data_IF_526918435967
#
_entry.id   IF_526918435967
#
_cell.length_a   1.000
_cell.length_b   1.000
_cell.length_c   1.000
_cell.angle_alpha   90.00
_cell.angle_beta   90.00
_cell.angle_gamma   90.00
#
_symmetry.space_group_name_H-M   'P 1'
#
loop_
_entity.id
_entity.type
_entity.pdbx_description
1 polymer ?
#
# COMPACT_ATOMS: atom_id res chain seq x y z
N UNK A 1 22.99 -72.00 -7.16
CA UNK A 1 22.64 -73.40 -7.91
C UNK A 1 22.48 -72.63 -9.41
N UNK A 2 23.07 -73.09 -9.71
CA UNK A 2 22.86 -74.21 -11.21
C UNK A 2 22.77 -72.97 -12.66
N UNK A 3 23.57 -72.72 -13.27
CA UNK A 3 24.09 -73.04 -14.57
C UNK A 3 23.31 -73.25 -15.68
N UNK A 4 23.96 -72.84 -16.74
CA UNK A 4 24.61 -73.36 -18.04
C UNK A 4 24.36 -72.62 -19.16
N UNK A 5 25.08 -72.00 -19.68
CA UNK A 5 26.55 -72.28 -20.86
C UNK A 5 25.75 -72.94 -22.40
N UNK A 6 25.76 -72.47 -23.15
CA UNK A 6 25.93 -73.11 -24.22
C UNK A 6 26.34 -72.40 -25.67
N UNK A 7 27.72 -72.60 -26.03
CA UNK A 7 28.45 -72.45 -26.79
C UNK A 7 27.94 -73.10 -28.24
N UNK A 8 28.26 -72.12 -29.39
CA UNK A 8 28.44 -73.28 -30.88
C UNK A 8 28.22 -71.89 -31.92
N UNK A 9 29.21 -71.85 -32.53
CA UNK A 9 30.59 -72.41 -33.59
C UNK A 9 29.80 -71.34 -34.64
N UNK A 10 31.02 -71.14 -35.79
CA UNK A 10 31.35 -70.97 -36.88
C UNK A 10 31.34 -71.72 -37.40
N UNK A 11 31.33 -71.93 -39.22
CA UNK A 11 32.64 -72.34 -40.36
C UNK A 11 32.34 -71.49 -41.31
N UNK A 12 33.73 -71.65 -41.85
CA UNK A 12 34.39 -71.02 -42.75
C UNK A 12 34.77 -71.45 -44.51
N UNK A 13 35.16 -70.64 -44.90
CA UNK A 13 35.77 -70.30 -45.83
C UNK A 13 35.37 -71.40 -47.45
N UNK A 14 35.65 -71.19 -48.88
CA UNK A 14 37.09 -71.11 -49.28
C UNK A 14 37.45 -69.79 -50.42
N UNK A 15 38.55 -69.53 -50.69
CA UNK A 15 38.97 -68.74 -51.51
C UNK A 15 38.88 -69.40 -53.23
N UNK A 16 38.66 -68.60 -53.79
CA UNK A 16 39.93 -68.71 -55.31
C UNK A 16 40.17 -67.35 -55.83
N UNK A 17 41.38 -67.99 -56.10
CA UNK A 17 42.31 -66.97 -56.79
C UNK A 17 41.98 -66.51 -58.39
N UNK A 18 42.66 -65.32 -59.13
CA UNK A 18 42.37 -64.78 -60.47
C UNK A 18 43.38 -63.20 -60.91
N UNK A 19 44.61 -63.68 -60.96
CA UNK A 19 45.60 -62.57 -61.54
C UNK A 19 45.34 -62.32 -62.85
N UNK A 20 45.91 -61.29 -62.85
CA UNK A 20 46.92 -60.76 -64.32
C UNK A 20 45.97 -59.24 -64.46
N UNK A 21 47.06 -58.46 -64.62
CA UNK A 21 47.96 -57.55 -65.17
C UNK A 21 47.28 -56.73 -66.47
N UNK A 22 47.66 -55.38 -66.45
CA UNK A 22 48.23 -54.64 -67.12
C UNK A 22 48.30 -53.18 -66.79
N UNK A 23 49.26 -52.50 -67.30
CA UNK A 23 49.58 -51.42 -67.37
C UNK A 23 49.02 -50.24 -68.10
N UNK A 24 49.08 -49.18 -68.25
CA UNK A 24 49.59 -48.23 -68.75
C UNK A 24 48.58 -46.60 -68.49
N UNK A 25 49.37 -45.93 -67.85
CA UNK A 25 49.30 -44.29 -68.24
C UNK A 25 48.25 -43.07 -68.18
N UNK A 26 48.50 -42.75 -66.95
CA UNK A 26 48.81 -40.94 -66.74
C UNK A 26 48.20 -40.39 -67.49
N UNK A 27 47.71 -39.22 -66.91
CA UNK A 27 47.38 -37.75 -66.93
C UNK A 27 46.67 -37.16 -66.32
N UNK A 28 47.43 -36.06 -65.20
CA UNK A 28 46.40 -35.58 -64.40
C UNK A 28 45.71 -34.43 -65.28
N UNK A 29 44.39 -34.14 -64.00
CA UNK A 29 43.89 -33.17 -64.16
C UNK A 29 43.30 -33.18 -62.76
N UNK A 30 44.05 -32.25 -62.15
CA UNK A 30 43.64 -31.59 -60.95
C UNK A 30 42.39 -30.46 -61.38
N UNK A 31 41.18 -31.17 -61.10
CA UNK A 31 39.71 -30.54 -60.80
C UNK A 31 39.69 -30.39 -59.26
N UNK A 32 40.03 -28.61 -59.25
CA UNK A 32 39.70 -28.14 -58.56
C UNK A 32 38.18 -27.97 -57.72
N UNK A 33 37.92 -28.88 -56.95
CA UNK A 33 36.54 -29.45 -56.39
C UNK A 33 36.04 -28.29 -55.46
N UNK A 34 34.96 -27.39 -56.80
CA UNK A 34 34.59 -26.19 -55.92
C UNK A 34 33.67 -26.84 -54.75
N UNK A 35 33.69 -26.78 -53.67
CA UNK A 35 32.77 -26.84 -52.55
C UNK A 35 31.48 -26.25 -52.79
N UNK A 36 30.30 -27.19 -53.35
CA UNK A 36 29.23 -26.60 -53.43
C UNK A 36 28.86 -26.07 -51.77
N UNK A 37 28.25 -24.96 -51.68
CA UNK A 37 27.59 -24.60 -50.19
C UNK A 37 26.82 -25.61 -49.90
N UNK A 38 26.67 -27.04 -48.82
CA UNK A 38 25.47 -27.64 -48.52
C UNK A 38 24.38 -26.79 -47.82
N UNK A 39 23.74 -26.13 -48.77
CA UNK A 39 22.71 -25.83 -48.03
C UNK A 39 21.75 -26.87 -47.13
N UNK A 40 22.13 -26.98 -46.15
CA UNK A 40 21.77 -27.33 -44.50
C UNK A 40 20.51 -26.32 -44.55
N UNK A 41 19.28 -27.09 -44.34
CA UNK A 41 18.17 -26.42 -44.11
C UNK A 41 17.81 -26.04 -42.46
N UNK A 42 17.43 -24.28 -43.35
CA UNK A 42 17.64 -23.69 -41.64
C UNK A 42 16.84 -24.45 -40.97
N UNK A 43 18.04 -24.44 -39.50
CA UNK A 43 17.11 -25.12 -38.03
C UNK A 43 15.92 -24.00 -37.57
N UNK A 44 14.83 -25.11 -37.47
CA UNK A 44 13.90 -24.22 -36.75
C UNK A 44 13.97 -23.83 -35.43
N UNK A 45 13.89 -22.82 -34.80
CA UNK A 45 14.27 -21.88 -33.43
C UNK A 45 12.75 -21.82 -33.00
N UNK A 46 12.44 -21.40 -31.23
CA UNK A 46 12.04 -20.50 -31.00
C UNK A 46 12.61 -19.22 -30.35
N UNK A 47 11.98 -17.90 -31.20
CA UNK A 47 13.02 -16.56 -30.21
C UNK A 47 11.60 -16.11 -29.11
N UNK A 48 12.28 -15.14 -28.31
CA UNK A 48 11.53 -14.17 -27.31
C UNK A 48 12.47 -13.10 -27.78
N UNK A 49 11.61 -12.01 -28.06
CA UNK A 49 11.90 -11.04 -27.82
C UNK A 49 12.30 -10.11 -26.75
N UNK A 50 13.41 -9.53 -26.55
CA UNK A 50 13.63 -9.14 -25.20
C UNK A 50 13.25 -7.68 -25.08
N UNK A 51 12.52 -7.36 -24.75
CA UNK A 51 11.59 -6.34 -24.43
C UNK A 51 12.37 -5.76 -23.02
N UNK A 52 12.31 -4.35 -22.58
CA UNK A 52 12.38 -3.66 -21.26
C UNK A 52 11.40 -4.25 -20.63
N UNK A 53 11.59 -4.88 -19.70
CA UNK A 53 10.39 -5.43 -18.66
C UNK A 53 10.29 -4.25 -17.99
N UNK A 54 9.20 -3.70 -18.26
CA UNK A 54 8.08 -2.85 -17.28
C UNK A 54 7.62 -3.77 -16.21
N UNK A 55 8.63 -3.69 -15.31
CA UNK A 55 8.34 -4.67 -13.65
C UNK A 55 6.90 -3.49 -13.65
N UNK A 56 5.71 -3.74 -13.87
CA UNK A 56 4.77 -3.07 -12.75
C UNK A 56 4.76 -3.70 -11.58
N UNK A 57 5.64 -2.96 -10.68
CA UNK A 57 5.68 -3.74 -9.25
C UNK A 57 4.88 -3.13 -8.58
N UNK A 58 4.02 -3.90 -8.23
CA UNK A 58 2.97 -3.79 -7.64
C UNK A 58 3.00 -3.57 -5.58
N UNK A 59 3.10 -2.51 -4.99
CA UNK A 59 3.51 -2.54 -3.57
C UNK A 59 2.10 -2.64 -3.30
N UNK A 60 1.87 -3.78 -1.67
CA UNK A 60 0.98 -4.03 -0.93
C UNK A 60 1.11 -3.48 0.45
N UNK A 61 0.51 -2.36 0.84
CA UNK A 61 0.67 -2.10 2.19
C UNK A 61 -1.03 -2.31 3.00
N UNK A 62 -0.87 -2.79 4.36
CA UNK A 62 -1.90 -2.51 5.29
C UNK A 62 -2.65 -1.16 5.30
N UNK A 63 -3.80 -0.94 5.17
CA UNK A 63 -4.20 0.59 5.35
C UNK A 63 -5.68 0.20 5.88
N UNK A 64 -6.47 0.80 6.78
CA UNK A 64 -7.29 1.45 7.63
C UNK A 64 -8.15 2.74 7.25
N UNK A 65 -9.41 1.95 6.78
CA UNK A 65 -9.84 3.25 6.50
C UNK A 65 -11.12 4.10 7.34
N UNK A 66 -10.61 5.55 7.75
CA UNK A 66 -11.84 6.47 8.49
C UNK A 66 -12.91 7.46 7.86
N UNK A 67 -13.69 7.69 8.52
CA UNK A 67 -14.10 9.19 8.42
C UNK A 67 -13.23 10.32 8.64
N UNK A 68 -12.97 11.55 7.93
CA UNK A 68 -11.57 12.64 7.92
C UNK A 68 -11.87 13.49 9.53
N UNK A 69 -13.31 13.22 9.53
CA UNK A 69 -13.84 14.00 10.97
C UNK A 69 -14.90 12.52 11.64
N UNK A 70 -14.03 12.49 12.98
CA UNK A 70 -14.36 11.74 13.90
C UNK A 70 -14.33 12.65 15.14
N UNK A 71 -15.27 12.16 16.35
CA UNK A 71 -15.15 12.66 17.48
C UNK A 71 -15.32 11.90 18.59
N UNK A 72 -14.61 11.99 19.36
CA UNK A 72 -14.22 11.07 20.44
C UNK A 72 -15.30 11.86 21.55
N UNK A 73 -16.18 11.68 22.38
CA UNK A 73 -17.26 12.43 22.84
C UNK A 73 -17.11 11.47 24.65
N UNK A 74 -17.22 12.67 25.87
CA UNK A 74 -16.89 12.62 26.84
C UNK A 74 -17.89 13.53 27.66
N UNK A 75 -17.94 13.14 29.05
CA UNK A 75 -18.44 14.00 29.94
C UNK A 75 -17.43 14.78 30.54
N UNK A 76 -17.34 16.05 31.03
CA UNK A 76 -15.97 16.89 31.23
C UNK A 76 -15.93 17.06 32.94
N UNK A 77 -17.35 16.66 33.41
CA UNK A 77 -17.74 16.54 34.82
C UNK A 77 -17.93 15.22 34.98
N UNK A 78 -17.93 14.18 36.04
CA UNK A 78 -18.27 13.38 36.83
C UNK A 78 -19.69 12.83 36.82
N UNK A 79 -20.24 11.93 37.26
CA UNK A 79 -21.68 11.33 37.43
C UNK A 79 -22.02 10.27 37.42
N UNK A 80 -23.34 9.56 37.49
CA UNK A 80 -24.21 8.54 36.92
C UNK A 80 -24.93 8.79 35.75
N UNK A 81 -24.90 8.07 34.51
CA UNK A 81 -25.41 8.29 33.46
C UNK A 81 -26.97 7.65 33.64
N UNK A 82 -27.56 9.26 32.78
CA UNK A 82 -29.29 9.27 33.32
C UNK A 82 -29.76 8.74 32.17
N UNK A 83 -29.18 9.03 31.20
CA UNK A 83 -29.99 8.92 29.89
C UNK A 83 -28.58 8.73 28.90
N UNK A 84 -29.08 7.70 28.12
CA UNK A 84 -28.53 7.30 26.44
C UNK A 84 -29.23 7.28 25.39
N UNK A 85 -29.27 7.88 24.90
CA UNK A 85 -30.56 7.85 24.00
C UNK A 85 -30.80 7.68 22.38
N UNK A 86 -29.38 6.75 22.23
CA UNK A 86 -28.46 6.38 20.64
C UNK A 86 -28.18 4.59 21.15
N UNK A 87 -28.15 3.85 19.83
CA UNK A 87 -27.46 2.94 19.21
C UNK A 87 -26.03 3.44 18.37
N UNK A 88 -25.22 2.38 18.52
CA UNK A 88 -24.07 2.28 16.98
C UNK A 88 -24.93 1.87 16.08
N UNK A 89 -24.40 2.79 15.13
CA UNK A 89 -25.28 2.57 13.83
C UNK A 89 -26.70 3.99 13.43
N UNK A 90 -26.65 4.38 14.62
CA UNK A 90 -27.73 5.22 14.17
C UNK A 90 -27.27 6.57 13.65
N UNK A 91 -28.07 7.59 13.04
CA UNK A 91 -27.56 8.87 12.90
C UNK A 91 -28.30 9.93 13.26
N UNK A 92 -27.38 11.19 13.49
CA UNK A 92 -27.64 11.79 14.28
C UNK A 92 -27.07 13.24 13.52
N UNK A 93 -28.39 14.24 14.39
CA UNK A 93 -28.00 15.57 13.74
C UNK A 93 -27.15 16.93 15.13
N UNK A 94 -26.42 17.79 14.69
CA UNK A 94 -26.14 18.90 15.04
C UNK A 94 -26.79 19.59 16.25
N UNK A 95 -25.87 18.98 17.34
CA UNK A 95 -26.59 19.91 18.48
C UNK A 95 -27.78 18.77 19.21
N UNK A 96 -27.76 17.64 18.83
CA UNK A 96 -29.00 16.56 19.17
C UNK A 96 -28.53 16.01 20.51
N UNK A 97 -29.09 16.06 21.40
CA UNK A 97 -28.87 15.33 22.99
C UNK A 97 -28.42 13.74 22.99
N UNK A 98 -27.16 13.53 23.26
CA UNK A 98 -26.77 11.88 22.80
C UNK A 98 -27.08 11.08 24.53
N UNK A 99 -26.01 11.84 25.23
CA UNK A 99 -25.97 11.21 26.89
C UNK A 99 -26.50 12.43 27.90
N UNK A 100 -26.61 12.21 28.84
CA UNK A 100 -26.64 12.91 30.06
C UNK A 100 -26.30 11.97 31.06
N UNK A 101 -25.88 12.75 32.44
CA UNK A 101 -25.50 12.61 33.77
C UNK A 101 -26.31 12.81 34.76
N UNK A 102 -26.74 12.29 35.74
CA UNK A 102 -27.91 13.15 36.53
C UNK A 102 -27.42 13.97 37.00
N UNK A 103 -27.90 15.67 36.94
CA UNK A 103 -27.95 16.93 36.92
C UNK A 103 -28.25 17.22 38.67
N UNK A 104 -28.89 16.67 39.04
CA UNK A 104 -29.22 16.95 40.53
C UNK A 104 -28.18 17.69 40.99
N UNK A 105 -27.04 17.81 41.56
CA UNK A 105 -26.11 18.00 42.03
C UNK A 105 -25.32 19.55 41.63
N UNK A 106 -25.12 19.55 40.60
CA UNK A 106 -25.04 21.02 39.52
C UNK A 106 -26.02 21.64 39.44
N UNK A 107 -26.94 21.38 39.37
CA UNK A 107 -28.36 22.24 39.27
C UNK A 107 -28.55 22.96 40.87
N UNK A 108 -28.24 21.88 41.79
CA UNK A 108 -28.44 22.48 42.81
C UNK A 108 -26.95 23.81 43.36
N UNK A 109 -25.74 23.15 42.68
CA UNK A 109 -24.77 24.11 42.79
C UNK A 109 -24.89 25.64 41.79
N UNK A 110 -25.41 25.37 40.86
CA UNK A 110 -25.87 26.63 40.31
C UNK A 110 -26.74 27.17 40.73
N UNK A 111 -27.78 26.97 41.62
CA UNK A 111 -29.06 27.49 42.38
C UNK A 111 -28.05 28.30 43.54
N UNK A 112 -27.18 27.95 43.95
CA UNK A 112 -27.06 28.22 45.45
C UNK A 112 -25.49 29.40 45.01
N UNK A 113 -25.18 29.23 43.21
CA UNK A 113 -23.93 30.59 42.98
C UNK A 113 -24.91 31.52 42.52
N UNK A 114 -25.96 31.15 41.84
CA UNK A 114 -26.95 32.39 41.63
C UNK A 114 -27.53 32.97 42.40
N UNK A 115 -28.28 32.59 43.57
CA UNK A 115 -28.55 33.05 44.81
C UNK A 115 -27.33 34.32 45.45
N UNK A 116 -26.46 33.81 45.59
CA UNK A 116 -24.95 34.78 46.07
C UNK A 116 -25.44 35.61 45.27
N UNK A 117 -24.57 35.45 43.82
CA UNK A 117 -24.38 36.39 43.12
C UNK A 117 -25.68 37.55 42.76
N UNK A 118 -27.01 37.21 43.41
CA UNK A 118 -27.97 38.04 43.37
C UNK A 118 -28.04 38.96 44.31
N UNK A 119 -27.42 38.48 45.43
CA UNK A 119 -27.44 39.03 46.97
C UNK A 119 -26.64 39.72 46.48
N UNK A 120 -25.05 39.49 46.25
CA UNK A 120 -24.22 40.67 46.06
C UNK A 120 -24.60 41.90 44.92
N UNK A 121 -25.34 41.44 44.06
CA UNK A 121 -25.57 42.38 42.46
C UNK A 121 -26.70 43.16 43.40
N UNK A 122 -27.45 43.15 44.22
CA UNK A 122 -28.27 43.96 44.99
C UNK A 122 -27.78 44.96 46.26
N UNK A 123 -26.72 44.16 46.29
CA UNK A 123 -25.67 44.80 47.26
C UNK A 123 -24.66 46.05 46.58
N UNK A 124 -24.20 45.47 45.40
CA UNK A 124 -23.47 46.40 44.63
C UNK A 124 -24.35 47.80 44.35
N UNK A 125 -26.10 47.52 43.52
CA UNK A 125 -26.82 48.30 43.59
C UNK A 125 -26.48 49.42 44.34
N UNK A 126 -27.54 48.92 45.51
CA UNK A 126 -27.40 49.89 46.76
C UNK A 126 -26.60 50.71 47.06
N UNK A 127 -25.22 50.42 46.83
CA UNK A 127 -23.38 50.96 47.31
C UNK A 127 -23.57 51.97 46.44
N UNK A 128 -23.76 51.76 45.01
CA UNK A 128 -23.86 52.49 43.99
C UNK A 128 -25.15 53.60 44.24
N UNK A 129 -25.67 53.21 44.89
CA UNK A 129 -26.49 54.52 44.71
C UNK A 129 -26.11 55.69 46.24
N UNK A 130 -25.45 55.18 47.26
CA UNK A 130 -24.83 55.70 48.33
C UNK A 130 -23.48 56.41 48.25
N UNK A 131 -22.88 55.43 46.85
CA UNK A 131 -21.49 56.54 46.22
C UNK A 131 -22.20 57.95 45.59
N UNK A 132 -23.16 57.69 45.11
CA UNK A 132 -23.68 58.68 43.86
C UNK A 132 -24.37 59.55 45.31
N UNK A 133 -24.55 59.28 46.43
CA UNK A 133 -24.90 60.40 47.34
C UNK A 133 -23.78 60.94 48.29
N UNK A 134 -23.19 60.22 47.84
CA UNK A 134 -21.37 60.92 48.81
C UNK A 134 -21.34 60.08 50.30
N UNK A 135 -21.87 59.13 50.21
CA UNK A 135 -22.47 58.41 51.41
C UNK A 135 -21.19 57.32 51.82
N UNK A 136 -20.18 56.96 51.24
CA UNK A 136 -19.19 55.91 51.49
C UNK A 136 -18.22 56.32 50.49
N UNK A 137 -17.25 55.32 50.46
CA UNK A 137 -15.75 55.88 50.07
C UNK A 137 -15.42 55.32 48.77
N UNK A 138 -14.33 55.50 48.34
CA UNK A 138 -13.64 54.53 46.81
C UNK A 138 -13.68 53.12 47.25
N UNK A 139 -12.82 52.89 48.17
CA UNK A 139 -12.23 51.88 48.37
C UNK A 139 -13.42 51.22 48.57
N UNK A 140 -14.54 51.13 49.21
CA UNK A 140 -15.59 50.39 49.20
C UNK A 140 -16.90 50.06 48.02
N UNK A 141 -16.44 51.01 47.09
CA UNK A 141 -16.86 50.90 45.87
C UNK A 141 -16.13 49.96 45.29
N UNK A 142 -15.00 49.61 45.45
CA UNK A 142 -13.64 48.90 44.59
C UNK A 142 -14.11 47.26 45.09
N UNK A 143 -13.83 47.03 46.54
CA UNK A 143 -14.34 46.07 47.27
C UNK A 143 -15.49 45.25 46.68
N UNK A 144 -16.71 46.24 46.27
CA UNK A 144 -18.27 45.70 46.04
C UNK A 144 -18.03 45.10 44.47
N UNK A 145 -17.17 46.00 43.50
CA UNK A 145 -16.99 45.45 42.27
C UNK A 145 -16.34 44.23 42.32
N UNK A 146 -14.99 43.85 43.08
CA UNK A 146 -14.60 43.08 42.96
C UNK A 146 -15.42 42.07 43.68
N UNK A 147 -16.00 41.72 44.66
CA UNK A 147 -16.72 40.98 45.08
C UNK A 147 -18.30 40.42 44.08
N UNK A 148 -18.39 41.29 43.75
CA UNK A 148 -19.38 40.87 42.35
C UNK A 148 -19.18 40.27 41.36
N UNK A 149 -17.50 40.67 40.98
CA UNK A 149 -17.22 39.79 39.37
C UNK A 149 -16.54 38.39 40.51
N UNK A 150 -16.07 38.37 41.14
CA UNK A 150 -16.14 36.86 42.11
C UNK A 150 -17.56 35.95 41.86
N UNK A 151 -18.26 36.90 42.56
CA UNK A 151 -19.60 36.06 42.67
C UNK A 151 -20.21 35.67 41.02
N UNK A 152 -20.05 36.41 39.74
CA UNK A 152 -20.04 36.22 38.99
C UNK A 152 -19.35 35.18 38.13
N UNK A 153 -17.91 34.98 38.58
CA UNK A 153 -17.45 33.43 37.97
C UNK A 153 -17.70 32.67 38.23
N UNK A 154 -18.45 32.72 40.01
CA UNK A 154 -18.65 31.23 40.45
C UNK A 154 -20.23 30.49 39.93
N UNK A 155 -20.99 31.79 39.29
CA UNK A 155 -22.39 31.33 38.84
C UNK A 155 -21.64 30.81 37.24
N UNK A 156 -20.82 31.94 36.89
CA UNK A 156 -20.15 30.96 35.18
C UNK A 156 -19.87 29.60 35.58
N UNK A 157 -19.30 29.52 36.44
CA UNK A 157 -18.43 28.16 36.33
C UNK A 157 -19.63 26.85 36.89
N UNK A 158 -20.34 27.68 37.50
CA UNK A 158 -21.45 26.06 37.96
C UNK A 158 -22.61 26.15 36.80
N UNK A 159 -22.75 27.41 35.96
CA UNK A 159 -23.41 27.13 34.79
C UNK A 159 -22.51 26.49 33.67
N UNK A 160 -21.14 26.34 33.79
CA UNK A 160 -20.82 25.56 32.83
C UNK A 160 -20.21 23.98 32.97
N UNK A 161 -20.34 23.55 34.38
CA UNK A 161 -20.09 22.28 34.80
C UNK A 161 -21.66 21.79 35.05
N UNK A 162 -22.58 22.59 35.21
CA UNK A 162 -24.25 21.75 34.56
C UNK A 162 -24.45 21.64 33.12
N UNK A 163 -23.89 22.57 32.00
CA UNK A 163 -23.77 22.70 30.60
C UNK A 163 -23.31 21.21 30.35
N UNK A 164 -22.14 20.65 31.02
CA UNK A 164 -21.18 20.36 30.75
C UNK A 164 -21.53 18.70 31.19
N UNK A 165 -23.11 18.27 31.98
CA UNK A 165 -23.68 17.04 32.18
C UNK A 165 -24.05 16.67 31.25
N UNK A 166 -24.07 17.44 30.10
CA UNK A 166 -25.05 16.74 28.79
C UNK A 166 -24.07 16.62 27.54
N UNK A 167 -24.02 15.46 27.05
CA UNK A 167 -23.42 15.52 25.60
C UNK A 167 -24.08 15.47 24.49
N UNK A 168 -23.83 16.76 23.80
CA UNK A 168 -24.66 16.76 22.36
C UNK A 168 -23.43 16.59 21.48
N UNK A 169 -24.55 16.35 19.85
CA UNK A 169 -23.64 15.99 18.48
C UNK A 169 -23.10 17.21 18.31
N UNK A 170 -21.30 17.32 17.76
CA UNK A 170 -20.79 18.70 17.63
C UNK A 170 -21.12 18.79 15.73
N UNK A 171 -21.37 17.75 15.11
CA UNK A 171 -21.96 17.95 13.70
C UNK A 171 -23.03 16.76 13.45
N UNK A 172 -23.76 16.92 11.99
CA UNK A 172 -23.98 15.74 12.18
C UNK A 172 -24.09 14.72 11.24
N UNK A 173 -24.16 13.03 11.49
CA UNK A 173 -23.13 11.83 11.55
C UNK A 173 -23.90 10.73 12.12
N UNK A 174 -23.29 10.01 12.16
CA UNK A 174 -23.32 8.42 12.74
C UNK A 174 -22.45 8.05 13.95
N UNK A 175 -23.34 7.48 14.35
CA UNK A 175 -22.21 6.75 16.21
C UNK A 175 -22.14 5.63 15.91
N UNK A 176 -20.51 5.52 15.88
CA UNK A 176 -19.64 4.14 15.46
C UNK A 176 -19.81 3.80 16.75
N UNK A 177 -19.39 3.89 18.29
CA UNK A 177 -19.75 3.44 19.60
C UNK A 177 -20.26 3.85 20.71
N UNK A 178 -21.25 3.18 21.48
CA UNK A 178 -21.07 3.71 22.49
C UNK A 178 -20.17 2.74 23.76
N UNK A 179 -19.61 3.66 24.65
CA UNK A 179 -18.33 2.50 25.57
C UNK A 179 -19.33 2.66 26.87
N UNK A 180 -20.58 3.18 26.92
CA UNK A 180 -20.88 3.10 28.52
C UNK A 180 -22.45 2.93 28.32
N UNK A 181 -23.29 2.52 29.66
CA UNK A 181 -25.06 2.09 29.27
C UNK A 181 -25.17 3.24 30.69
N UNK A 182 -26.67 3.12 30.54
CA UNK A 182 -27.76 3.88 31.69
C UNK A 182 -27.09 3.53 33.11
N UNK A 183 -26.87 3.87 33.72
CA UNK A 183 -26.69 3.63 35.32
C UNK A 183 -25.23 3.52 35.39
N UNK A 184 -24.38 3.46 34.98
CA UNK A 184 -22.86 3.07 35.04
C UNK A 184 -22.17 4.59 35.31
N UNK A 185 -21.34 4.58 36.18
CA UNK A 185 -20.98 5.88 36.55
C UNK A 185 -19.24 5.91 36.28
N UNK A 186 -19.10 7.80 34.99
CA UNK A 186 -18.04 7.65 34.58
C UNK A 186 -17.39 8.80 35.38
N UNK A 187 -16.15 8.92 34.59
CA UNK A 187 -15.16 10.14 35.25
C UNK A 187 -14.84 11.07 34.13
N UNK A 188 -14.83 12.27 34.44
CA UNK A 188 -14.18 13.18 33.53
C UNK A 188 -12.78 13.00 32.54
N UNK A 189 -13.48 13.13 31.21
CA UNK A 189 -12.66 12.63 30.00
C UNK A 189 -12.79 11.13 29.57
N UNK A 190 -13.64 10.33 30.12
CA UNK A 190 -14.05 9.37 30.04
C UNK A 190 -14.41 8.91 28.53
N UNK A 191 -14.26 8.34 27.37
CA UNK A 191 -15.11 8.20 25.91
C UNK A 191 -16.23 7.59 26.35
N UNK A 192 -17.38 8.35 26.27
CA UNK A 192 -18.84 7.32 26.28
C UNK A 192 -19.03 7.23 24.62
N UNK A 193 -18.61 8.09 23.51
CA UNK A 193 -19.39 8.12 22.48
C UNK A 193 -18.24 8.42 21.06
N UNK A 194 -18.34 7.58 20.56
CA UNK A 194 -17.51 7.93 18.96
C UNK A 194 -18.49 7.99 17.91
N UNK A 195 -17.89 9.19 17.31
CA UNK A 195 -18.86 9.58 15.80
C UNK A 195 -18.04 9.51 14.94
N UNK A 196 -18.73 9.43 13.81
CA UNK A 196 -17.99 10.28 12.46
C UNK A 196 -19.27 10.85 12.14
N UNK A 197 -18.47 12.20 10.98
CA UNK A 197 -19.03 12.70 10.31
C UNK A 197 -19.52 12.12 9.04
N UNK A 198 -20.53 12.13 8.16
CA UNK A 198 -20.42 10.63 6.73
C UNK A 198 -20.59 12.11 5.33
N UNK A 199 -20.22 13.54 5.79
CA UNK A 199 -20.24 14.29 4.53
C UNK A 199 -18.73 14.35 4.53
N UNK A 200 -17.60 13.97 5.94
CA UNK A 200 -16.28 14.11 5.74
C UNK A 200 -15.93 12.80 4.61
N UNK A 201 -14.56 13.25 3.72
CA UNK A 201 -14.00 12.30 3.13
C UNK A 201 -13.64 11.18 3.74
N UNK A 202 -14.15 10.02 3.11
CA UNK A 202 -13.38 9.02 3.46
C UNK A 202 -11.80 8.82 3.36
N UNK A 203 -10.79 8.78 4.47
CA UNK A 203 -9.24 8.44 4.62
C UNK A 203 -8.94 7.22 4.82
N UNK A 204 -8.28 7.04 4.02
CA UNK A 204 -7.38 5.61 4.12
C UNK A 204 -5.84 6.40 4.76
N UNK A 205 -5.62 5.33 5.78
CA UNK A 205 -4.62 5.94 6.28
C UNK A 205 -3.41 4.36 6.62
N UNK A 206 -2.85 4.31 6.12
CA UNK A 206 -1.26 3.37 6.06
C UNK A 206 -0.11 3.80 6.70
N UNK A 207 0.65 2.39 7.02
CA UNK A 207 1.84 2.69 7.22
C UNK A 207 2.72 1.94 6.88
N UNK A 208 3.31 2.97 5.61
CA UNK A 208 4.70 2.64 4.99
C UNK A 208 5.63 2.76 5.41
N UNK A 209 6.20 1.70 5.01
CA UNK A 209 8.33 1.72 5.27
C UNK A 209 8.77 2.83 5.08
N UNK A 210 9.32 3.26 4.85
CA UNK A 210 10.21 4.63 4.97
C UNK A 210 11.28 4.44 3.42
N UNK A 211 11.85 3.05 3.02
CA UNK A 211 12.29 3.52 2.17
C UNK A 211 11.70 3.29 0.65
N UNK A 212 9.92 2.48 1.54
CA UNK A 212 9.09 2.83 0.35
C UNK A 212 8.42 4.45 -0.15
N UNK A 213 8.10 4.96 1.17
CA UNK A 213 7.28 6.34 1.42
C UNK A 213 8.39 7.47 1.36
N UNK A 214 9.23 7.54 0.59
CA UNK A 214 10.48 8.58 0.33
C UNK A 214 10.26 8.87 -1.54
N UNK A 215 9.36 7.21 -1.79
CA UNK A 215 9.31 7.69 -2.93
C UNK A 215 7.94 7.92 -3.78
N UNK A 216 6.85 8.09 -2.87
CA UNK A 216 5.66 8.47 -2.65
C UNK A 216 5.64 10.02 -2.55
N UNK A 217 5.11 10.64 -3.68
CA UNK A 217 4.19 12.45 -3.48
C UNK A 217 3.23 12.37 -3.27
N UNK A 218 2.61 13.47 -2.58
CA UNK A 218 1.46 14.39 -2.64
C UNK A 218 0.42 14.33 -4.05
N UNK A 219 -0.55 13.36 -4.61
CA UNK A 219 -1.19 13.42 -5.66
C UNK A 219 -0.97 12.47 -5.74
N UNK A 220 0.28 11.64 -5.74
CA UNK A 220 -0.21 10.14 -6.62
C UNK A 220 -1.15 9.13 -6.20
N UNK A 221 -1.62 8.10 -7.08
CA UNK A 221 -2.51 7.60 -7.38
C UNK A 221 -2.49 6.00 -6.94
N UNK A 222 -3.11 5.57 -5.69
CA UNK A 222 -3.22 3.99 -5.75
C UNK A 222 -4.58 3.73 -5.52
N UNK A 223 -5.04 2.28 -5.76
CA UNK A 223 -5.57 1.39 -5.45
C UNK A 223 -5.87 0.99 -3.95
N UNK A 224 -7.36 0.70 -3.54
CA UNK A 224 -8.10 0.07 -2.01
C UNK A 224 -8.24 -0.85 -2.50
N UNK A 225 -7.90 -2.22 -1.86
CA UNK A 225 -8.70 -3.23 -2.16
C UNK A 225 -9.23 -3.63 -0.82
N UNK A 226 -10.59 -3.83 -0.51
CA UNK A 226 -11.06 -4.03 0.97
C UNK A 226 -11.52 -5.50 0.65
N UNK A 227 -10.81 -6.42 1.31
CA UNK A 227 -10.99 -8.40 0.91
C UNK A 227 -10.69 -8.89 -0.33
N UNK A 228 -10.86 -9.81 -0.77
CA UNK A 228 -10.32 -10.78 -1.96
C UNK A 228 -11.01 -10.74 -2.70
N UNK A 229 -12.42 -9.94 -3.31
CA UNK A 229 -13.02 -10.20 -3.89
C UNK A 229 -13.87 -8.35 -4.67
N UNK A 230 -13.24 -7.55 -3.95
CA UNK A 230 -14.35 -6.47 -3.95
C UNK A 230 -13.00 -5.51 -5.25
N UNK A 231 -13.85 -4.90 -5.94
CA UNK A 231 -13.74 -3.54 -6.56
C UNK A 231 -12.77 -2.47 -6.41
N UNK A 232 -11.59 -2.35 -6.92
CA UNK A 232 -10.51 -1.70 -6.55
C UNK A 232 -11.40 0.03 -6.13
N UNK A 233 -11.23 0.58 -5.11
CA UNK A 233 -11.58 1.71 -4.89
C UNK A 233 -10.29 2.89 -5.07
N UNK A 234 -10.67 3.75 -6.19
CA UNK A 234 -9.16 4.70 -6.36
C UNK A 234 -9.08 5.76 -5.03
N UNK A 235 -7.69 5.64 -4.79
CA UNK A 235 -7.81 6.91 -3.75
C UNK A 235 -6.41 7.73 -4.19
N UNK A 236 -6.44 8.83 -3.68
CA UNK A 236 -5.18 10.23 -3.93
C UNK A 236 -4.31 10.44 -2.82
N UNK A 237 -2.90 9.87 -2.80
CA UNK A 237 -1.87 10.82 -1.70
C UNK A 237 -2.48 12.15 -1.33
N UNK A 238 -3.15 12.38 0.06
CA UNK A 238 -3.11 13.59 0.56
C UNK A 238 -2.23 14.35 1.59
N UNK A 239 -1.67 13.22 2.14
CA UNK A 239 -0.18 13.68 3.32
C UNK A 239 0.29 12.11 3.72
N UNK A 240 1.48 12.70 3.61
CA UNK A 240 2.67 12.09 3.74
C UNK A 240 3.14 12.62 5.25
N UNK A 241 3.40 11.69 6.36
CA UNK A 241 4.02 11.96 7.64
C UNK A 241 5.44 12.58 7.64
N UNK A 242 5.41 13.51 8.27
CA UNK A 242 6.96 13.70 8.61
C UNK A 242 7.69 12.90 9.26
N UNK A 243 7.37 12.10 10.04
CA UNK A 243 8.28 11.36 11.29
C UNK A 243 7.34 10.07 10.91
N UNK A 244 8.30 9.09 11.12
CA UNK A 244 8.60 7.47 11.35
C UNK A 244 8.67 7.35 12.77
N UNK A 245 7.35 6.13 13.01
CA UNK A 245 7.59 5.31 13.83
C UNK A 245 8.79 4.84 14.43
N UNK A 246 9.14 4.89 15.31
CA UNK A 246 10.58 4.11 16.06
C UNK A 246 10.64 2.57 15.93
N UNK A 247 9.21 1.97 16.09
CA UNK A 247 9.34 0.71 16.75
C UNK A 247 9.19 -0.10 15.36
N UNK A 248 8.42 0.74 14.22
CA UNK A 248 8.42 -0.28 12.85
C UNK A 248 9.04 0.30 11.62
N UNK A 249 9.42 1.41 11.90
CA UNK A 249 10.46 2.56 10.99
C UNK A 249 9.05 2.44 9.84
N UNK A 250 7.85 2.86 9.71
CA UNK A 250 6.60 3.24 9.16
C UNK A 250 6.53 4.68 9.20
N UNK A 251 6.00 4.81 8.12
CA UNK A 251 6.05 6.36 8.12
C UNK A 251 3.89 6.39 7.82
N UNK A 252 3.33 7.12 8.35
CA UNK A 252 1.45 7.13 7.93
C UNK A 252 1.53 8.07 6.99
N UNK A 253 0.84 7.37 5.82
CA UNK A 253 0.08 8.04 4.47
C UNK A 253 -1.21 8.23 4.79
N UNK A 254 -1.82 8.94 4.76
CA UNK A 254 -2.97 9.55 4.40
C UNK A 254 -3.98 9.72 2.74
N UNK A 255 -4.82 8.82 2.28
CA UNK A 255 -4.61 9.00 1.09
C UNK A 255 -6.86 9.35 1.10
N UNK A 256 -6.83 10.11 0.47
CA UNK A 256 -8.39 10.66 0.02
C UNK A 256 -9.11 9.10 -0.99
N UNK A 257 -9.77 8.64 0.07
CA UNK A 257 -10.93 7.47 -1.39
C UNK A 257 -11.92 8.25 -1.89
N UNK A 258 -11.75 8.27 -3.05
CA UNK A 258 -13.06 8.71 -3.85
C UNK A 258 -13.82 7.44 -4.31
N UNK A 259 -15.19 6.98 -3.47
CA UNK A 259 -15.78 6.35 -3.89
C UNK A 259 -17.74 6.92 -3.62
N UNK A 260 -18.38 6.38 -4.02
CA UNK A 260 -19.94 6.43 -3.87
C UNK A 260 -20.44 5.41 -2.59
N UNK A 261 -19.64 4.81 -2.71
CA UNK A 261 -19.67 3.57 -1.92
C UNK A 261 -20.08 3.79 -0.55
N UNK A 262 -21.04 3.37 0.48
CA UNK A 262 -20.92 3.93 1.99
C UNK A 262 -20.13 2.37 2.86
N UNK A 263 -19.00 3.23 3.05
CA UNK A 263 -17.92 1.79 3.41
C UNK A 263 -17.67 2.41 4.89
N UNK A 264 -18.04 1.67 5.92
CA UNK A 264 -18.04 2.02 7.72
C UNK A 264 -16.95 2.27 7.62
N UNK A 265 -16.55 3.11 9.17
CA UNK A 265 -15.29 3.93 9.41
C UNK A 265 -14.91 1.88 10.17
N UNK A 266 -13.23 1.88 10.12
CA UNK A 266 -12.86 1.12 10.72
C UNK A 266 -12.45 -0.05 10.09
N UNK A 267 -13.18 -0.15 8.48
CA UNK A 267 -13.02 -1.47 7.55
C UNK A 267 -11.60 -1.28 6.68
N UNK A 268 -10.95 -2.67 6.92
CA UNK A 268 -9.84 -2.76 7.03
C UNK A 268 -9.34 -3.06 5.39
N UNK A 269 -7.85 -3.18 5.28
CA UNK A 269 -7.42 -3.78 3.61
C UNK A 269 -6.20 -3.62 3.28
N UNK A 270 -6.05 -3.52 1.86
CA UNK A 270 -4.76 -2.91 1.66
C UNK A 270 -4.79 -2.21 0.36
N UNK A 271 -3.51 -1.05 0.37
CA UNK A 271 -3.52 -0.30 -0.47
C UNK A 271 -2.43 -0.91 -1.50
N UNK A 272 -2.04 -0.44 -3.31
CA UNK A 272 -1.61 -0.81 -4.10
C UNK A 272 -1.01 0.31 -4.47
N UNK A 273 0.49 0.74 -4.70
CA UNK A 273 1.20 1.48 -5.22
C UNK A 273 1.12 0.86 -6.51
N UNK A 274 0.97 1.18 -7.88
CA UNK A 274 1.74 1.03 -9.39
C UNK A 274 2.58 1.48 -9.21
N UNK A 275 3.86 1.12 -9.27
CA UNK A 275 5.14 1.98 -9.72
C UNK A 275 5.57 1.49 -11.02
N UNK A 276 5.67 2.10 -12.03
CA UNK A 276 6.30 2.23 -13.34
C UNK A 276 7.69 2.39 -13.21
N UNK A 277 8.41 1.54 -12.95
CA UNK A 277 9.96 1.63 -12.91
C UNK A 277 10.42 2.16 -14.75
N UNK A 278 10.29 3.18 -14.59
CA UNK A 278 10.60 3.31 -15.68
C UNK A 278 11.96 2.96 -15.96
N UNK A 279 12.50 1.56 -16.71
CA UNK A 279 13.71 0.62 -16.83
C UNK A 279 15.00 1.83 -17.45
N UNK A 280 15.01 3.03 -17.22
CA UNK A 280 15.88 4.35 -18.00
C UNK A 280 16.74 3.86 -17.21
N UNK A 281 17.09 3.13 -16.37
CA UNK A 281 18.51 3.36 -15.22
C UNK A 281 19.28 1.71 -14.95
N UNK A 282 18.95 0.71 -15.23
CA UNK A 282 19.14 -0.47 -15.48
C UNK A 282 19.05 -1.24 -16.41
N UNK A 283 20.13 -1.43 -16.98
CA UNK A 283 19.92 -2.16 -18.54
C UNK A 283 19.44 -3.54 -18.33
N UNK A 284 18.87 -4.31 -17.01
CA UNK A 284 18.57 -5.49 -16.75
C UNK A 284 17.39 -6.06 -17.79
N UNK A 285 17.48 -7.17 -18.18
CA UNK A 285 16.51 -7.57 -19.24
C UNK A 285 16.26 -8.57 -18.73
N UNK A 286 15.21 -9.42 -18.80
CA UNK A 286 14.32 -10.69 -18.14
C UNK A 286 14.90 -11.45 -19.75
N UNK A 287 14.99 -12.58 -19.52
CA UNK A 287 15.06 -13.88 -20.70
C UNK A 287 14.94 -14.94 -19.72
N UNK A 288 14.16 -15.61 -20.68
CA UNK A 288 13.75 -17.51 -19.87
C UNK A 288 15.04 -18.16 -19.95
N UNK A 289 15.04 -19.11 -18.68
CA UNK A 289 16.48 -19.47 -18.79
C UNK A 289 16.36 -20.63 -19.81
N UNK A 290 15.56 -20.92 -20.59
CA UNK A 290 15.43 -21.94 -21.86
C UNK A 290 16.60 -21.14 -22.82
N UNK A 291 17.04 -19.67 -23.02
CA UNK A 291 17.89 -19.03 -23.58
C UNK A 291 19.26 -19.08 -23.47
N UNK A 292 19.55 -19.61 -22.03
CA UNK A 292 20.82 -19.45 -21.61
C UNK A 292 21.86 -20.43 -22.06
N UNK A 293 23.27 -20.28 -22.37
CA UNK A 293 24.02 -21.18 -23.00
C UNK A 293 24.94 -20.93 -21.69
N UNK A 294 26.04 -22.33 -21.66
CA UNK A 294 27.16 -22.03 -20.37
C UNK A 294 27.66 -21.17 -19.69
N UNK A 295 26.18 -20.93 -19.30
CA UNK A 295 26.17 -20.14 -18.12
C UNK A 295 26.65 -20.24 -16.79
N UNK A 296 27.44 -19.45 -16.19
CA UNK A 296 28.31 -19.48 -14.70
C UNK A 296 27.40 -18.65 -13.98
N UNK A 297 27.91 -18.04 -12.65
CA UNK A 297 27.12 -17.54 -11.39
C UNK A 297 26.97 -15.88 -11.80
N UNK A 298 28.06 -15.40 -13.26
CA UNK A 298 28.56 -14.11 -13.26
C UNK A 298 28.22 -13.66 -14.73
N UNK A 299 28.60 -14.71 -16.04
CA UNK A 299 28.51 -14.70 -17.36
C UNK A 299 27.07 -16.06 -17.94
N UNK A 300 26.93 -15.72 -19.15
CA UNK A 300 25.92 -16.86 -20.29
C UNK A 300 26.56 -16.20 -21.36
N UNK A 301 25.82 -17.17 -22.66
CA UNK A 301 25.82 -17.22 -23.87
C UNK A 301 24.30 -17.24 -24.16
N UNK A 302 24.03 -16.04 -25.10
CA UNK A 302 22.91 -16.51 -25.83
C UNK A 302 23.05 -16.04 -27.49
N UNK A 303 22.32 -16.67 -27.81
CA UNK A 303 22.03 -16.68 -29.45
C UNK A 303 21.37 -15.54 -29.86
N UNK A 304 21.44 -14.77 -30.33
CA UNK A 304 20.80 -13.46 -30.85
C UNK A 304 20.11 -13.28 -32.55
N UNK A 305 19.14 -13.28 -33.09
CA UNK A 305 18.81 -13.54 -34.50
C UNK A 305 18.97 -12.37 -34.91
N UNK A 306 19.64 -12.26 -36.02
CA UNK A 306 19.56 -10.67 -37.19
C UNK A 306 18.46 -10.81 -37.90
N UNK A 307 18.03 -10.28 -37.68
CA UNK A 307 16.45 -10.15 -38.52
C UNK A 307 16.79 -9.85 -40.12
N UNK A 308 18.24 -9.21 -40.29
CA UNK A 308 18.51 -9.29 -42.02
C UNK A 308 18.82 -10.28 -42.80
N UNK A 309 19.72 -11.13 -42.56
CA UNK A 309 20.05 -12.56 -43.08
C UNK A 309 19.53 -13.56 -42.17
N UNK A 310 18.94 -13.94 -41.37
CA UNK A 310 18.14 -14.58 -40.43
C UNK A 310 19.29 -15.45 -39.65
N UNK A 311 20.05 -15.34 -39.42
CA UNK A 311 21.57 -15.87 -38.67
C UNK A 311 21.83 -15.82 -37.45
N UNK A 312 22.32 -16.86 -36.76
CA UNK A 312 22.47 -16.42 -35.27
C UNK A 312 23.53 -16.20 -35.02
N UNK A 313 23.86 -15.50 -33.71
CA UNK A 313 24.65 -14.66 -33.66
C UNK A 313 25.27 -14.81 -31.79
N UNK A 314 26.37 -15.41 -31.82
CA UNK A 314 26.25 -16.18 -29.91
C UNK A 314 26.83 -15.05 -29.19
N UNK A 315 26.17 -13.98 -28.22
CA UNK A 315 26.71 -13.09 -27.68
C UNK A 315 27.10 -13.05 -26.41
N UNK A 316 27.94 -12.83 -25.83
CA UNK A 316 28.11 -13.00 -24.00
C UNK A 316 27.55 -11.58 -23.30
N UNK A 317 26.66 -12.10 -22.45
CA UNK A 317 25.89 -11.69 -21.64
C UNK A 317 26.59 -11.43 -20.15
N UNK A 318 25.94 -10.64 -18.70
CA UNK A 318 26.36 -10.78 -17.45
C UNK A 318 24.89 -11.52 -17.26
N UNK A 319 24.73 -12.75 -16.22
CA UNK A 319 23.87 -12.95 -15.47
C UNK A 319 23.78 -12.13 -13.49
N UNK A 320 22.58 -11.70 -13.82
CA UNK A 320 22.98 -10.85 -12.49
C UNK A 320 21.83 -11.49 -11.37
N UNK A 321 21.55 -12.36 -11.81
CA UNK A 321 20.42 -13.22 -11.09
C UNK A 321 19.05 -13.68 -11.37
N UNK A 322 18.46 -14.84 -10.14
CA UNK A 322 17.19 -15.40 -11.29
C UNK A 322 16.36 -14.63 -10.13
N UNK A 323 15.20 -14.68 -10.78
CA UNK A 323 13.62 -13.99 -10.35
C UNK A 323 12.52 -15.13 -10.94
N UNK A 324 12.36 -15.40 -9.95
CA UNK A 324 11.09 -17.22 -10.10
C UNK A 324 11.52 -17.62 -11.47
N UNK A 325 10.61 -17.47 -12.73
CA UNK A 325 10.57 -18.35 -13.72
C UNK A 325 11.65 -16.98 -14.87
N UNK A 326 12.75 -16.00 -14.21
CA UNK A 326 13.26 -15.38 -15.00
C UNK A 326 14.30 -15.37 -14.63
N UNK A 327 15.75 -14.97 -15.51
CA UNK A 327 16.80 -14.76 -15.38
C UNK A 327 16.98 -13.53 -16.05
N UNK A 328 17.53 -12.02 -14.71
CA UNK A 328 17.85 -10.99 -15.16
C UNK A 328 19.53 -11.10 -15.63
N UNK A 329 19.34 -10.35 -16.56
CA UNK A 329 21.22 -10.11 -17.73
C UNK A 329 20.95 -9.19 -18.13
N UNK A 330 22.37 -8.89 -18.19
CA UNK A 330 22.47 -7.28 -18.88
C UNK A 330 23.64 -7.64 -19.86
N UNK A 331 23.29 -6.51 -20.92
CA UNK A 331 24.44 -6.52 -22.37
C UNK A 331 23.56 -7.24 -23.21
N UNK A 332 23.15 -7.24 -23.57
CA UNK A 332 22.30 -7.12 -24.45
C UNK A 332 20.91 -5.86 -25.22
N UNK A 333 20.46 -5.58 -26.18
CA UNK A 333 19.77 -4.82 -26.31
C UNK A 333 18.31 -4.61 -26.22
N UNK A 334 17.54 -3.88 -25.91
CA UNK A 334 16.05 -3.99 -25.60
C UNK A 334 15.32 -4.14 -27.51
N UNK A 335 14.29 -5.02 -28.00
CA UNK A 335 14.08 -5.49 -29.24
C UNK A 335 15.09 -6.62 -29.66
N UNK A 336 15.98 -6.76 -29.24
CA UNK A 336 16.29 -8.00 -29.92
C UNK A 336 15.91 -9.72 -29.43
N UNK A 337 15.35 -10.12 -30.44
CA UNK A 337 15.26 -11.47 -30.54
C UNK A 337 16.27 -12.42 -30.42
N UNK A 338 15.91 -12.98 -28.72
CA UNK A 338 16.96 -14.49 -28.47
C UNK A 338 16.52 -15.29 -28.70
N UNK A 339 17.04 -16.55 -29.50
CA UNK A 339 16.90 -18.02 -29.37
C UNK A 339 16.63 -18.69 -28.36
N UNK A 340 15.47 -18.84 -27.60
CA UNK A 340 14.98 -19.65 -26.32
C UNK A 340 14.77 -21.35 -26.63
N UNK A 341 13.90 -21.85 -27.49
CA UNK A 341 14.30 -23.60 -28.04
C UNK A 341 14.96 -23.61 -29.10
N UNK A 342 15.95 -24.70 -28.69
CA UNK A 342 16.96 -25.49 -29.85
C UNK A 342 18.12 -24.78 -29.98
N UNK A 343 18.46 -23.76 -28.84
CA UNK A 343 19.68 -22.67 -28.86
C UNK A 343 20.85 -23.96 -28.66
N UNK A 344 20.98 -24.83 -27.73
CA UNK A 344 21.69 -26.08 -27.79
C UNK A 344 21.87 -26.39 -29.06
N UNK A 345 21.63 -26.42 -30.27
CA UNK A 345 22.07 -27.23 -31.66
C UNK A 345 22.59 -25.88 -32.08
N UNK A 346 22.46 -24.69 -32.40
CA UNK A 346 22.77 -23.87 -33.01
C UNK A 346 23.68 -23.14 -33.12
N UNK A 347 24.80 -23.10 -34.53
CA UNK A 347 26.11 -22.62 -34.29
C UNK A 347 26.34 -21.14 -34.72
N UNK A 348 27.29 -20.42 -34.30
CA UNK A 348 27.60 -18.90 -35.03
C UNK A 348 27.43 -19.35 -36.22
N UNK A 349 26.60 -17.80 -36.96
CA UNK A 349 26.49 -17.59 -38.20
C UNK A 349 25.60 -18.25 -38.71
N UNK A 350 25.04 -19.57 -38.27
CA UNK A 350 24.03 -20.26 -38.87
C UNK A 350 22.64 -19.53 -39.40
N UNK A 351 22.45 -19.93 -40.22
CA UNK A 351 20.73 -19.88 -41.04
C UNK A 351 19.67 -20.49 -39.90
N UNK A 352 18.83 -19.81 -39.66
CA UNK A 352 17.77 -20.38 -38.44
C UNK A 352 16.08 -19.68 -39.01
N UNK A 353 15.66 -20.80 -38.48
CA UNK A 353 14.00 -20.25 -39.31
C UNK A 353 13.56 -20.12 -37.99
N UNK A 354 12.45 -18.94 -37.67
CA UNK A 354 11.54 -19.02 -36.40
C UNK A 354 10.63 -19.54 -36.67
N UNK A 355 10.00 -20.63 -35.80
CA UNK A 355 9.05 -21.43 -35.90
C UNK A 355 7.66 -20.42 -35.09
N UNK A 356 6.78 -20.51 -35.71
CA UNK A 356 5.22 -19.80 -35.07
C UNK A 356 5.20 -21.30 -34.07
N UNK A 357 4.42 -20.95 -33.16
CA UNK A 357 4.05 -21.99 -32.25
C UNK A 357 2.20 -21.78 -32.93
#
# INVERSE_FOLDING_TARGET
>A
MKSSTVFQRLPAWPLSTGAVLMLLSALGACTKQVATPSLTPPLPVQTFTVNPGFEETIQKFPVTLLRDREANLSFRVGGVIQSVNFKAGQLVTKGQLLAEITPINYEAAKARANAEYQKILRANQRNQELIAAGAITNSLKEDTQDNLAAAKASLEGSDYDLSSTAIKAPFSGVILSLDSEFGETVSPGQRIIKMADLESPLIAKAAIPLAFAKRIHSGDVALIRLGVEEQALPAKVRFIGAASDPKTAAVMVDLVVNTPQRIPSGSTGSVEFHSKHSAGASKDLKLPPGALLESNQTKGYVFVLDPKDATAHKQEIKVLGIEGEWTRVSGLEPGVKVITAGAGFVTEGQKVQESLR
#
